data_IF_993834148121
#
_entry.id   IF_993834148121
#
_cell.length_a   1.000
_cell.length_b   1.000
_cell.length_c   1.000
_cell.angle_alpha   90.00
_cell.angle_beta   90.00
_cell.angle_gamma   90.00
#
_symmetry.space_group_name_H-M   'P 1'
#
loop_
_entity.id
_entity.type
_entity.pdbx_description
1 polymer ?
#
# COMPACT_ATOMS: atom_id res chain seq x y z
N UNK A 1 -0.22 7.73 16.36
CA UNK A 1 1.27 8.55 15.31
C UNK A 1 2.43 7.83 16.28
N UNK A 2 3.58 7.55 15.20
CA UNK A 2 4.43 7.00 15.64
C UNK A 2 6.26 8.66 15.39
N UNK A 3 6.63 8.32 16.35
CA UNK A 3 7.66 9.24 15.80
C UNK A 3 9.04 8.86 15.31
N UNK A 4 9.52 9.39 14.76
CA UNK A 4 10.84 8.60 13.91
C UNK A 4 11.83 9.82 15.03
N UNK A 5 12.87 8.81 15.39
CA UNK A 5 13.92 8.54 16.54
C UNK A 5 15.29 9.13 15.99
N UNK A 6 15.55 8.46 14.97
CA UNK A 6 16.50 8.76 14.16
C UNK A 6 16.35 8.59 12.46
N UNK A 7 17.15 8.82 11.91
CA UNK A 7 17.05 8.65 10.03
C UNK A 7 18.78 9.07 10.06
N UNK A 8 19.21 7.78 9.01
CA UNK A 8 20.65 7.27 8.54
C UNK A 8 20.36 7.23 6.80
N UNK A 9 21.28 7.83 6.21
CA UNK A 9 21.09 7.37 4.56
C UNK A 9 22.17 6.23 4.54
N UNK A 10 21.80 4.93 4.31
CA UNK A 10 23.22 4.00 3.49
C UNK A 10 23.62 4.89 2.02
N UNK A 11 23.02 5.32 1.23
CA UNK A 11 23.01 5.75 0.01
C UNK A 11 22.13 6.83 -0.53
N UNK A 12 22.41 7.37 -1.43
CA UNK A 12 21.14 8.63 -1.97
C UNK A 12 20.01 7.80 -1.71
N UNK A 13 19.85 6.97 -2.18
CA UNK A 13 18.17 6.31 -2.37
C UNK A 13 17.76 5.56 -1.28
N UNK A 14 18.45 5.30 -0.09
CA UNK A 14 18.38 4.48 0.91
C UNK A 14 18.37 4.41 2.03
N UNK A 15 17.43 4.80 3.00
CA UNK A 15 17.41 4.98 4.40
C UNK A 15 16.92 4.15 5.13
N UNK A 16 17.75 4.47 6.52
CA UNK A 16 17.31 3.79 7.70
C UNK A 16 16.87 4.48 8.87
N UNK A 17 15.47 4.18 9.18
CA UNK A 17 14.57 4.50 10.09
C UNK A 17 14.34 4.13 11.41
N UNK A 18 14.59 4.55 12.49
CA UNK A 18 14.42 3.98 13.94
C UNK A 18 13.04 4.81 14.14
N UNK A 19 12.01 4.11 14.58
CA UNK A 19 10.67 4.60 14.45
C UNK A 19 10.35 4.13 16.42
N UNK A 20 9.83 5.20 16.72
CA UNK A 20 9.07 4.92 18.36
C UNK A 20 7.83 3.76 18.02
N UNK A 21 7.82 2.79 18.71
CA UNK A 21 7.02 1.48 18.47
C UNK A 21 6.32 0.75 19.20
N UNK A 22 6.59 0.79 20.86
CA UNK A 22 6.98 0.17 21.88
C UNK A 22 6.06 -1.60 21.95
N UNK A 23 5.15 -1.62 21.49
CA UNK A 23 4.27 -2.73 21.69
C UNK A 23 4.84 -3.49 20.03
N UNK A 24 4.46 -2.98 19.37
CA UNK A 24 5.72 -3.88 17.92
C UNK A 24 7.42 -4.09 18.27
N UNK A 25 8.19 -3.57 18.91
CA UNK A 25 9.18 -3.94 19.71
C UNK A 25 9.32 -4.99 20.37
N UNK A 26 8.62 -4.94 21.43
CA UNK A 26 8.01 -6.13 22.25
C UNK A 26 7.97 -7.45 21.59
N UNK A 27 6.94 -7.76 20.76
CA UNK A 27 6.11 -8.71 20.29
C UNK A 27 6.35 -9.14 18.65
N UNK A 28 7.63 -8.24 18.09
CA UNK A 28 8.14 -8.64 16.86
C UNK A 28 9.15 -10.02 17.03
N UNK A 29 9.54 -11.05 15.78
CA UNK A 29 10.18 -11.58 15.38
C UNK A 29 11.07 -11.91 14.08
N UNK A 30 11.74 -12.16 13.96
CA UNK A 30 12.64 -12.20 12.45
C UNK A 30 11.23 -12.82 11.55
N UNK A 31 11.51 -12.39 10.40
CA UNK A 31 10.41 -12.31 9.10
C UNK A 31 9.41 -11.12 9.44
N UNK A 32 9.24 -10.68 10.89
CA UNK A 32 7.51 -10.19 10.90
C UNK A 32 7.80 -8.63 10.34
N UNK A 33 6.80 -8.17 9.77
CA UNK A 33 6.31 -7.01 8.83
C UNK A 33 5.84 -6.22 9.49
N UNK A 34 6.02 -4.32 9.31
CA UNK A 34 4.39 -3.57 9.25
C UNK A 34 3.88 -3.18 8.20
N UNK A 35 2.73 -2.59 8.58
CA UNK A 35 2.26 -1.73 7.45
C UNK A 35 2.54 -0.51 7.82
N UNK A 36 3.00 0.47 6.93
CA UNK A 36 3.65 2.16 7.26
C UNK A 36 2.98 3.06 5.99
N UNK A 37 1.77 3.99 7.00
CA UNK A 37 1.07 5.34 5.84
C UNK A 37 1.80 6.35 6.47
N UNK A 38 1.75 6.89 5.29
CA UNK A 38 2.30 8.54 5.33
C UNK A 38 1.43 9.45 4.96
N UNK A 39 0.46 10.47 6.11
CA UNK A 39 -0.46 11.37 5.71
C UNK A 39 -1.57 10.79 5.76
N UNK A 40 -2.81 11.38 5.62
CA UNK A 40 -4.34 11.04 5.90
C UNK A 40 -4.69 9.97 5.10
N UNK A 41 -4.21 10.48 3.50
CA UNK A 41 -4.10 10.12 2.26
C UNK A 41 -3.20 9.42 1.33
N UNK A 42 -2.42 8.87 2.08
CA UNK A 42 -0.81 7.76 2.15
C UNK A 42 -1.31 6.41 1.51
N UNK A 43 -0.81 6.28 0.47
CA UNK A 43 -0.37 4.52 0.61
C UNK A 43 -0.19 3.81 1.32
N UNK A 44 -0.65 2.05 1.96
CA UNK A 44 -0.40 1.38 2.88
C UNK A 44 0.72 0.62 1.70
N UNK A 45 2.40 0.69 2.95
CA UNK A 45 3.16 0.10 2.30
C UNK A 45 4.00 -0.95 3.42
N UNK A 46 4.03 -2.35 2.69
CA UNK A 46 4.61 -3.12 3.73
C UNK A 46 6.21 -2.81 4.23
N UNK A 47 6.44 -2.75 4.72
CA UNK A 47 8.00 -3.11 5.54
C UNK A 47 8.17 -3.84 6.30
N UNK A 48 9.58 -4.50 6.33
CA UNK A 48 10.00 -5.60 6.95
C UNK A 48 11.05 -4.92 8.33
N UNK A 49 10.90 -5.69 9.48
CA UNK A 49 11.27 -4.96 10.43
C UNK A 49 12.56 -5.31 10.16
N UNK A 50 13.70 -4.71 10.37
CA UNK A 50 14.90 -5.14 9.58
C UNK A 50 15.35 -4.92 11.49
N UNK A 51 15.07 -4.33 12.69
CA UNK A 51 15.78 -4.34 14.04
C UNK A 51 14.92 -4.28 14.77
N UNK A 52 14.78 -4.21 15.98
CA UNK A 52 14.22 -3.54 17.23
C UNK A 52 14.83 -3.63 18.55
N UNK A 53 14.70 -3.06 19.32
CA UNK A 53 15.07 -2.79 20.50
C UNK A 53 14.21 -2.67 21.91
N UNK A 54 13.28 -4.06 22.45
CA UNK A 54 12.52 -3.77 23.81
C UNK A 54 12.47 -2.82 24.97
N UNK A 55 13.70 -2.26 24.76
CA UNK A 55 14.24 -1.57 26.00
C UNK A 55 13.85 -0.26 25.41
N UNK A 56 14.20 0.18 24.70
CA UNK A 56 14.10 1.68 23.91
C UNK A 56 12.59 1.85 23.54
N UNK A 57 11.83 0.81 23.30
CA UNK A 57 10.46 0.36 22.05
C UNK A 57 10.48 0.96 21.42
N UNK A 58 12.01 0.47 20.64
CA UNK A 58 11.95 1.03 18.96
C UNK A 58 11.76 -0.06 18.07
N UNK A 59 11.70 0.63 16.86
CA UNK A 59 11.60 -0.91 15.45
C UNK A 59 12.83 0.68 14.70
N UNK A 60 13.51 -0.60 13.40
CA UNK A 60 14.28 -0.15 12.65
C UNK A 60 13.30 -0.52 11.12
N UNK A 61 13.34 0.70 10.14
CA UNK A 61 12.83 -0.11 9.09
C UNK A 61 14.18 0.89 8.30
N UNK A 62 14.28 -0.09 7.41
CA UNK A 62 14.83 0.45 5.70
C UNK A 62 14.20 0.42 4.95
N UNK A 63 14.65 1.82 4.36
CA UNK A 63 13.33 2.00 3.20
C UNK A 63 14.12 2.64 1.95
N UNK A 64 14.16 2.04 0.50
CA UNK A 64 14.13 2.52 -0.83
C UNK A 64 13.56 3.32 -0.99
N UNK A 65 13.83 4.78 -1.53
CA UNK A 65 13.15 5.22 -2.50
C UNK A 65 12.82 4.77 -4.15
N UNK A 66 11.59 4.22 -4.21
CA UNK A 66 11.26 3.66 -5.64
C UNK A 66 10.20 4.33 -6.25
N UNK A 67 9.04 5.10 -5.15
CA UNK A 67 7.93 5.55 -6.15
C UNK A 67 7.46 6.52 -4.93
N UNK A 68 6.28 7.02 -5.34
CA UNK A 68 5.70 8.27 -4.57
C UNK A 68 5.53 8.18 -3.04
N UNK A 69 5.09 7.07 -2.64
CA UNK A 69 5.02 6.30 -1.08
C UNK A 69 6.48 6.26 -0.26
N UNK A 70 7.32 6.03 -0.93
CA UNK A 70 8.40 5.56 -0.16
C UNK A 70 9.23 6.86 -0.25
N UNK A 71 9.05 7.98 -1.47
CA UNK A 71 9.54 9.03 -1.54
C UNK A 71 9.19 10.22 -0.71
N UNK A 72 7.66 10.01 0.01
CA UNK A 72 6.95 11.21 0.83
C UNK A 72 7.43 10.38 2.50
N UNK A 73 8.31 8.92 2.49
CA UNK A 73 8.44 8.76 3.45
C UNK A 73 9.85 9.03 4.23
N UNK A 74 10.79 8.76 2.72
CA UNK A 74 12.23 9.44 2.79
C UNK A 74 11.91 11.17 3.33
N UNK A 75 11.13 11.59 2.55
CA UNK A 75 11.15 13.28 3.10
C UNK A 75 11.01 13.48 4.29
N UNK A 76 10.79 12.88 5.29
CA UNK A 76 10.15 12.93 6.58
C UNK A 76 11.64 12.91 7.45
N UNK A 77 11.67 13.61 8.62
CA UNK A 77 13.33 13.72 9.13
C UNK A 77 12.78 13.21 11.08
N UNK A 78 14.06 13.59 11.45
CA UNK A 78 13.83 13.16 12.92
C UNK A 78 12.98 14.31 13.51
N UNK A 79 11.96 13.89 14.39
CA UNK A 79 11.14 14.31 15.55
C UNK A 79 10.13 14.41 14.40
N UNK A 80 9.90 13.75 13.42
CA UNK A 80 8.34 13.96 12.65
C UNK A 80 7.72 12.49 13.06
N UNK A 81 6.46 12.42 12.93
CA UNK A 81 5.52 11.34 12.58
C UNK A 81 4.84 11.19 11.68
N UNK A 82 5.33 9.58 11.66
CA UNK A 82 4.14 8.77 10.68
C UNK A 82 2.80 8.45 11.18
N UNK A 83 2.16 8.60 10.51
CA UNK A 83 0.69 8.27 10.66
C UNK A 83 0.13 7.16 11.12
N UNK A 84 0.51 5.79 10.62
CA UNK A 84 -0.03 4.60 11.00
C UNK A 84 1.29 3.87 10.71
N UNK A 85 1.44 3.40 12.18
CA UNK A 85 2.49 1.80 11.80
C UNK A 85 1.79 0.63 12.39
N UNK A 86 1.53 -0.09 11.54
CA UNK A 86 0.55 -1.10 12.23
C UNK A 86 1.26 -2.76 11.73
N UNK A 87 1.55 -3.50 13.27
CA UNK A 87 2.34 -4.58 13.65
C UNK A 87 2.05 -5.13 14.62
N UNK A 88 2.74 -6.08 14.94
CA UNK A 88 4.08 -6.88 13.53
C UNK A 88 3.07 -7.87 13.01
N UNK A 89 2.96 -8.42 11.99
CA UNK A 89 2.22 -8.61 10.77
C UNK A 89 3.02 -9.54 9.78
N UNK A 90 2.47 -10.46 9.63
CA UNK A 90 2.88 -12.06 8.75
C UNK A 90 3.41 -13.22 9.93
N UNK A 91 3.78 -13.70 9.75
CA UNK A 91 4.46 -15.29 10.34
C UNK A 91 5.83 -14.98 10.22
N UNK A 92 6.28 -15.30 12.06
CA UNK A 92 7.64 -15.50 12.08
C UNK A 92 8.83 -16.41 11.42
N UNK A 93 9.44 -16.23 10.87
CA UNK A 93 10.38 -17.09 10.22
C UNK A 93 10.75 -18.01 11.28
N UNK A 94 10.73 -19.90 10.65
CA UNK A 94 10.59 -20.48 10.99
C UNK A 94 12.23 -20.76 11.27
N UNK A 95 13.21 -21.02 12.45
CA UNK A 95 14.22 -20.80 13.19
C UNK A 95 14.42 -22.07 13.91
N UNK A 96 15.39 -23.11 13.02
CA UNK A 96 16.26 -23.94 14.03
C UNK A 96 17.58 -24.35 13.46
N UNK A 97 17.87 -25.63 14.26
CA UNK A 97 19.51 -25.55 13.55
C UNK A 97 18.98 -26.73 12.74
N UNK A 98 18.87 -26.18 11.11
CA UNK A 98 19.18 -26.94 10.18
C UNK A 98 21.28 -26.96 9.62
N UNK A 99 21.75 -26.91 10.27
CA UNK A 99 23.29 -27.05 10.02
C UNK A 99 23.94 -26.09 9.17
N UNK A 100 24.52 -25.89 7.79
CA UNK A 100 24.87 -25.27 7.07
C UNK A 100 23.57 -24.47 6.30
N UNK A 101 23.93 -22.94 6.49
CA UNK A 101 22.93 -22.43 5.86
C UNK A 101 23.31 -21.24 5.05
N UNK A 102 23.14 -21.10 3.99
CA UNK A 102 23.24 -19.83 2.92
C UNK A 102 21.95 -19.09 3.11
N UNK A 103 22.44 -17.98 2.82
CA UNK A 103 21.53 -16.30 3.18
C UNK A 103 21.82 -15.82 1.97
N UNK A 104 21.22 -15.33 0.90
CA UNK A 104 21.10 -14.85 -0.16
C UNK A 104 20.57 -12.99 -0.37
N UNK A 105 20.99 -12.55 -0.14
CA UNK A 105 20.13 -11.01 0.07
C UNK A 105 20.57 -10.21 -1.61
N UNK A 106 19.64 -9.29 -1.84
CA UNK A 106 19.92 -8.88 -2.85
C UNK A 106 19.07 -7.21 -2.53
N UNK A 107 20.32 -6.32 -2.79
CA UNK A 107 19.64 -5.01 -2.41
C UNK A 107 18.89 -4.42 -1.26
N UNK A 108 18.15 -4.10 -0.87
CA UNK A 108 17.51 -3.37 -0.09
C UNK A 108 16.76 -4.85 0.70
N UNK A 109 16.52 -5.81 0.39
CA UNK A 109 16.35 -7.14 0.51
C UNK A 109 17.10 -7.50 1.49
N UNK A 110 18.34 -7.19 1.84
CA UNK A 110 19.76 -7.50 2.90
C UNK A 110 18.84 -6.72 4.26
N UNK A 111 18.45 -5.74 4.37
CA UNK A 111 17.58 -5.13 5.69
C UNK A 111 17.05 -6.43 6.30
N UNK A 112 15.69 -7.03 5.98
CA UNK A 112 15.20 -7.64 5.90
C UNK A 112 15.96 -8.71 6.37
N UNK A 113 16.55 -9.50 5.80
CA UNK A 113 17.63 -10.62 5.87
C UNK A 113 18.26 -10.95 7.51
N UNK A 114 18.75 -9.39 7.48
CA UNK A 114 19.27 -9.52 8.86
C UNK A 114 19.04 -9.86 9.90
N UNK A 115 17.42 -9.99 10.64
CA UNK A 115 17.47 -10.45 11.73
C UNK A 115 16.99 -12.43 11.40
N UNK A 116 16.87 -12.62 10.59
CA UNK A 116 16.84 -13.85 10.12
C UNK A 116 18.32 -14.67 10.16
N UNK A 117 19.35 -14.03 9.62
CA UNK A 117 20.55 -14.52 9.85
C UNK A 117 20.87 -14.25 11.56
N UNK A 118 20.77 -13.50 12.38
CA UNK A 118 20.98 -13.29 13.39
C UNK A 118 20.38 -14.01 13.89
N UNK A 119 19.12 -14.75 13.98
CA UNK A 119 18.32 -15.61 14.65
C UNK A 119 18.87 -17.18 14.47
N UNK A 120 19.40 -17.22 13.14
CA UNK A 120 19.47 -18.45 12.42
C UNK A 120 20.94 -18.58 13.36
N UNK A 121 22.07 -17.95 13.48
CA UNK A 121 23.20 -18.01 13.96
C UNK A 121 23.19 -18.03 15.47
N UNK A 122 22.06 -17.58 16.60
CA UNK A 122 21.75 -17.83 17.25
C UNK A 122 21.12 -19.55 17.40
N UNK A 123 20.73 -20.19 17.01
CA UNK A 123 20.80 -21.11 16.83
C UNK A 123 21.28 -22.24 16.42
N UNK A 124 22.60 -21.86 16.47
CA UNK A 124 24.12 -22.54 16.10
C UNK A 124 24.21 -22.97 14.50
N UNK A 125 23.49 -22.37 13.74
CA UNK A 125 23.71 -23.13 12.49
C UNK A 125 25.27 -22.32 11.90
N UNK A 126 25.91 -22.63 10.95
CA UNK A 126 27.14 -22.01 10.59
C UNK A 126 25.71 -21.62 9.47
N UNK A 127 26.55 -19.92 9.33
CA UNK A 127 25.54 -18.99 8.60
C UNK A 127 26.45 -18.48 7.10
N UNK A 128 26.51 -18.87 5.89
CA UNK A 128 27.00 -17.66 4.96
C UNK A 128 26.44 -16.66 4.39
N UNK A 129 26.67 -15.55 4.57
CA UNK A 129 25.80 -14.36 3.82
C UNK A 129 26.24 -14.42 2.75
N UNK A 130 25.63 -14.50 1.23
CA UNK A 130 25.98 -13.42 -0.32
C UNK A 130 24.86 -12.09 -0.01
N UNK A 131 25.70 -11.27 -0.53
CA UNK A 131 25.08 -9.71 -0.18
C UNK A 131 25.42 -9.67 -1.96
N UNK A 132 24.17 -8.93 -2.58
CA UNK A 132 24.24 -9.01 -3.63
C UNK A 132 23.86 -7.41 -4.26
N UNK A 133 24.63 -6.28 -5.12
CA UNK A 133 24.08 -5.58 -5.63
C UNK A 133 24.49 -4.77 -6.93
N UNK A 134 23.96 -3.96 -7.68
CA UNK A 134 24.32 -3.52 -8.62
C UNK A 134 25.65 -3.29 -8.92
N UNK A 135 26.11 -2.33 -8.03
CA UNK A 135 27.24 -1.74 -7.46
C UNK A 135 27.28 -1.64 -6.16
N UNK A 136 28.61 -0.79 -6.21
CA UNK A 136 29.16 -1.11 -4.35
C UNK A 136 27.73 -0.29 -3.39
N UNK A 137 27.92 0.76 -3.84
CA UNK A 137 26.76 2.17 -3.44
C UNK A 137 25.73 1.03 -3.18
N UNK A 138 24.85 0.20 -3.26
CA UNK A 138 23.79 -0.24 -2.91
C UNK A 138 24.05 -1.90 -1.84
N UNK A 139 25.22 -1.93 -1.40
CA UNK A 139 26.04 -2.77 -0.68
C UNK A 139 25.45 -2.22 0.88
N UNK A 140 24.34 -2.83 1.36
CA UNK A 140 24.01 -1.78 2.92
C UNK A 140 24.36 -3.07 3.76
N UNK A 141 24.50 -2.67 5.15
CA UNK A 141 24.44 -3.49 5.95
C UNK A 141 25.91 -4.36 6.15
N UNK A 142 27.02 -4.27 5.31
CA UNK A 142 27.61 -5.31 5.34
C UNK A 142 28.54 -5.61 6.78
N UNK A 143 28.64 -4.91 7.47
CA UNK A 143 29.01 -4.61 8.84
C UNK A 143 28.40 -5.71 9.69
N UNK A 144 26.80 -5.39 10.15
CA UNK A 144 26.27 -5.72 10.86
C UNK A 144 26.18 -7.76 10.67
N UNK A 145 26.26 -7.87 9.00
CA UNK A 145 25.97 -9.18 8.68
C UNK A 145 27.76 -10.12 8.81
N UNK A 146 28.53 -9.38 8.48
CA UNK A 146 30.07 -10.23 9.16
C UNK A 146 29.89 -10.30 10.65
N UNK A 147 29.20 -9.60 11.17
CA UNK A 147 29.18 -9.89 12.61
C UNK A 147 28.02 -10.76 13.02
N UNK A 148 27.12 -10.96 12.18
CA UNK A 148 25.92 -12.12 12.18
C UNK A 148 26.54 -13.01 11.68
N UNK A 149 27.60 -13.63 10.70
CA UNK A 149 27.44 -14.81 9.55
C UNK A 149 28.57 -15.21 10.23
N UNK A 150 29.07 -16.20 9.76
CA UNK A 150 30.41 -17.00 9.85
C UNK A 150 31.09 -16.70 8.79
N UNK A 151 30.68 -16.42 7.77
CA UNK A 151 31.02 -16.14 6.17
C UNK A 151 30.11 -15.07 5.41
N UNK A 152 31.05 -14.12 4.47
CA UNK A 152 29.75 -12.98 3.99
C UNK A 152 31.10 -13.14 2.40
N UNK A 153 30.50 -13.04 1.24
CA UNK A 153 30.49 -12.87 0.23
C UNK A 153 29.55 -11.96 -0.41
N UNK A 154 30.42 -11.28 -1.64
CA UNK A 154 29.78 -9.71 -2.12
C UNK A 154 30.51 -9.85 -3.19
N UNK A 155 28.51 -9.88 -3.99
CA UNK A 155 29.02 -9.92 -5.22
C UNK A 155 28.48 -8.37 -5.88
N UNK A 156 29.02 -7.87 -7.07
CA UNK A 156 28.15 -6.75 -7.72
C UNK A 156 28.11 -7.57 -9.05
N UNK A 157 27.04 -6.75 -9.30
CA UNK A 157 26.97 -7.29 -11.13
C UNK A 157 28.25 -6.21 -12.38
N UNK A 158 28.73 -5.00 -11.76
CA UNK A 158 29.47 -4.51 -12.33
C UNK A 158 30.99 -4.62 -11.78
N UNK A 159 30.85 -5.44 -10.71
CA UNK A 159 32.61 -5.64 -10.31
C UNK A 159 33.18 -4.36 -9.62
N UNK A 160 32.33 -3.71 -8.87
CA UNK A 160 32.49 -2.17 -8.19
C UNK A 160 32.88 -2.72 -7.10
N UNK A 161 32.89 -3.56 -6.38
CA UNK A 161 32.72 -4.53 -4.98
C UNK A 161 32.90 -5.86 -5.07
N UNK A 162 33.78 -6.71 -4.40
CA UNK A 162 33.34 -7.81 -4.24
C UNK A 162 34.22 -8.50 -5.57
N UNK A 163 32.89 -9.64 -5.49
CA UNK A 163 33.29 -10.60 -6.72
C UNK A 163 32.29 -9.91 -7.61
N UNK A 164 32.60 -9.84 -9.24
CA UNK A 164 31.78 -9.25 -10.27
C UNK A 164 30.70 -10.44 -10.43
N UNK A 165 29.57 -10.28 -10.26
CA UNK A 165 28.75 -11.72 -10.97
C UNK A 165 27.29 -11.24 -10.46
N UNK A 166 26.79 -12.36 -10.60
CA UNK A 166 25.40 -12.29 -9.56
C UNK A 166 25.29 -13.34 -8.38
N UNK A 167 24.31 -12.88 -7.61
CA UNK A 167 23.84 -13.64 -6.31
C UNK A 167 24.31 -15.22 -6.52
N UNK A 168 23.38 -15.95 -7.67
CA UNK A 168 23.74 -17.41 -7.74
C UNK A 168 24.71 -17.46 -8.02
N UNK A 169 26.08 -16.88 -8.83
CA UNK A 169 27.11 -17.39 -8.80
C UNK A 169 27.67 -17.37 -7.59
N UNK A 170 27.67 -16.81 -6.79
CA UNK A 170 28.41 -16.34 -4.91
C UNK A 170 27.25 -17.79 -4.42
N UNK A 171 25.92 -18.05 -4.58
CA UNK A 171 25.46 -19.11 -3.76
C UNK A 171 26.00 -20.30 -4.55
N UNK A 172 26.54 -20.79 -5.62
CA UNK A 172 26.59 -21.64 -6.31
C UNK A 172 28.18 -22.19 -5.81
N UNK A 173 28.86 -20.99 -5.77
CA UNK A 173 30.14 -21.27 -5.40
C UNK A 173 30.46 -22.01 -4.14
N UNK A 174 29.86 -21.57 -3.18
CA UNK A 174 29.37 -22.20 -1.85
C UNK A 174 28.48 -23.50 -1.85
N UNK A 175 27.34 -23.86 -2.75
CA UNK A 175 27.23 -25.35 -2.64
C UNK A 175 28.35 -25.93 -3.55
N UNK A 176 29.26 -25.67 -3.93
CA UNK A 176 30.00 -26.69 -4.82
C UNK A 176 31.23 -26.73 -3.85
N UNK A 177 31.40 -25.95 -2.75
CA UNK A 177 32.49 -25.86 -1.92
C UNK A 177 32.12 -27.01 -0.51
N UNK A 178 30.80 -26.51 0.14
CA UNK A 178 30.20 -27.09 1.25
C UNK A 178 29.25 -27.35 1.31
N UNK A 179 28.74 -28.63 1.73
CA UNK A 179 27.18 -29.26 2.36
C UNK A 179 26.14 -28.14 2.60
N UNK A 180 24.99 -27.60 1.62
CA UNK A 180 24.42 -26.77 2.15
C UNK A 180 22.82 -27.34 2.73
N UNK A 181 22.34 -26.98 3.93
CA UNK A 181 21.26 -27.96 4.07
C UNK A 181 19.61 -26.81 4.02
N UNK A 182 20.01 -25.21 3.94
CA UNK A 182 19.05 -24.67 3.83
C UNK A 182 19.48 -23.25 3.16
N UNK A 183 18.74 -22.68 2.22
CA UNK A 183 18.93 -21.19 1.50
C UNK A 183 17.39 -20.40 2.38
N UNK A 184 18.34 -19.39 2.24
CA UNK A 184 17.09 -18.68 2.01
C UNK A 184 17.60 -17.46 1.20
N UNK A 185 16.30 -16.71 0.37
CA UNK A 185 16.59 -15.90 -0.36
C UNK A 185 15.85 -14.38 -0.59
N UNK A 186 16.32 -13.19 -0.39
CA UNK A 186 14.85 -12.14 0.32
C UNK A 186 15.80 -11.24 -1.13
N UNK A 187 14.86 -10.85 -1.75
CA UNK A 187 15.10 -9.50 -2.85
C UNK A 187 14.54 -9.26 -3.99
N UNK A 188 14.39 -8.52 -4.67
CA UNK A 188 13.78 -8.52 -6.26
C UNK A 188 13.25 -9.64 -6.49
N UNK A 189 11.79 -9.86 -7.29
CA UNK A 189 11.43 -11.33 -7.07
C UNK A 189 12.42 -12.06 -8.38
N UNK A 190 12.59 -12.04 -9.20
CA UNK A 190 13.48 -12.18 -10.60
C UNK A 190 14.87 -12.88 -9.78
N UNK A 191 15.16 -11.95 -8.66
CA UNK A 191 16.71 -12.75 -8.20
C UNK A 191 16.16 -14.00 -7.25
N UNK A 192 15.31 -13.65 -7.04
CA UNK A 192 14.69 -14.99 -5.93
C UNK A 192 14.11 -16.36 -6.80
N UNK A 193 13.39 -15.55 -8.06
CA UNK A 193 13.08 -17.06 -8.91
C UNK A 193 14.25 -17.44 -9.03
N UNK A 194 15.19 -16.93 -9.84
CA UNK A 194 16.72 -17.46 -10.16
C UNK A 194 17.68 -18.66 -8.98
N UNK A 195 17.61 -18.06 -7.93
CA UNK A 195 18.17 -18.73 -6.48
C UNK A 195 17.20 -20.09 -6.95
N UNK A 196 16.33 -19.46 -6.80
CA UNK A 196 15.05 -20.94 -6.57
C UNK A 196 15.20 -22.29 -7.65
N UNK A 197 15.37 -21.50 -8.85
CA UNK A 197 15.59 -22.47 -9.74
C UNK A 197 17.56 -23.01 -9.88
N UNK A 198 18.35 -22.33 -9.33
CA UNK A 198 19.83 -22.74 -8.99
C UNK A 198 19.28 -24.12 -7.73
N UNK A 199 18.81 -23.75 -6.44
CA UNK A 199 19.29 -24.43 -5.24
C UNK A 199 18.36 -25.89 -5.88
N UNK A 200 17.05 -25.52 -6.57
CA UNK A 200 15.47 -27.34 -6.97
C UNK A 200 16.85 -27.90 -7.72
N UNK A 201 18.32 -27.30 -8.66
CA UNK A 201 19.25 -28.56 -8.97
C UNK A 201 19.62 -29.43 -7.71
N UNK A 202 20.21 -28.58 -6.61
CA UNK A 202 20.85 -29.56 -6.17
C UNK A 202 20.10 -29.52 -4.75
N UNK A 203 18.82 -29.72 -5.00
CA UNK A 203 17.73 -30.46 -4.23
C UNK A 203 17.96 -29.58 -2.76
N UNK A 204 18.53 -28.27 -2.72
CA UNK A 204 18.67 -27.72 -1.28
C UNK A 204 17.06 -27.00 -0.86
N UNK A 205 16.61 -27.17 0.32
CA UNK A 205 15.18 -26.12 0.61
C UNK A 205 15.44 -24.96 0.80
N UNK A 206 14.40 -24.25 0.15
CA UNK A 206 15.05 -22.61 -0.44
C UNK A 206 13.35 -22.30 0.24
N UNK A 207 13.76 -21.60 1.11
CA UNK A 207 12.93 -20.64 1.43
C UNK A 207 13.03 -19.13 1.09
N UNK A 208 11.86 -18.42 0.69
CA UNK A 208 11.80 -17.00 0.18
C UNK A 208 10.86 -15.92 0.93
N UNK A 209 11.39 -14.80 1.05
CA UNK A 209 10.51 -13.62 1.83
C UNK A 209 9.91 -13.02 0.53
N UNK A 210 8.69 -12.75 -0.01
CA UNK A 210 8.13 -12.61 -0.92
C UNK A 210 7.52 -10.67 -0.51
N UNK A 211 7.92 -10.06 -1.40
CA UNK A 211 7.10 -8.75 -1.47
C UNK A 211 6.19 -8.57 -2.73
N UNK A 212 5.40 -8.61 -2.19
CA UNK A 212 3.56 -8.60 -3.51
C UNK A 212 3.47 -7.06 -2.62
N UNK A 213 2.30 -6.56 -3.35
CA UNK A 213 0.98 -5.94 -3.35
C UNK A 213 0.13 -6.35 -2.24
N UNK A 214 0.66 -5.13 -1.32
CA UNK A 214 0.29 -5.48 0.15
C UNK A 214 -0.94 -4.19 0.59
N UNK A 215 -2.14 -4.00 1.09
CA UNK A 215 -2.96 -3.13 1.41
C UNK A 215 -3.52 -3.06 2.72
N UNK A 216 -3.88 -4.14 3.14
CA UNK A 216 -4.59 -4.02 4.20
C UNK A 216 -3.58 -5.10 5.57
N UNK A 217 -2.44 -5.96 5.09
CA UNK A 217 -1.66 -6.71 5.89
C UNK A 217 -2.70 -7.48 6.90
N UNK A 218 -3.82 -8.39 6.76
CA UNK A 218 -4.38 -8.87 7.85
C UNK A 218 -5.53 -9.66 7.18
N UNK A 219 -5.03 -10.27 5.23
CA UNK A 219 -5.26 -10.96 4.73
C UNK A 219 -7.01 -10.80 4.41
N UNK A 220 -7.46 -9.58 4.55
CA UNK A 220 -8.99 -9.39 4.62
C UNK A 220 -9.14 -9.16 2.57
N UNK A 221 -8.50 -7.99 2.31
CA UNK A 221 -8.62 -7.60 1.08
C UNK A 221 -7.97 -8.24 -0.15
N UNK A 222 -7.06 -9.46 0.03
CA UNK A 222 -6.97 -10.32 -1.29
C UNK A 222 -5.71 -9.79 -2.15
N UNK A 223 -5.23 -8.34 -1.44
CA UNK A 223 -4.15 -7.31 -2.86
C UNK A 223 -3.11 -8.36 -2.53
N UNK A 224 -2.89 -8.74 -1.93
CA UNK A 224 -1.10 -9.87 -1.60
C UNK A 224 -1.38 -11.52 -2.06
N UNK A 225 -2.49 -11.79 -2.78
CA UNK A 225 -2.73 -13.50 -3.42
C UNK A 225 -1.85 -13.87 -4.01
N UNK A 226 -0.93 -14.97 -3.58
CA UNK A 226 -0.30 -15.79 -4.67
C UNK A 226 -0.59 -16.86 -4.72
N UNK A 227 -0.22 -17.83 -5.80
CA UNK A 227 0.10 -19.32 -6.36
C UNK A 227 1.12 -19.58 -5.48
N UNK A 228 1.00 -20.79 -4.67
CA UNK A 228 2.24 -21.15 -3.88
C UNK A 228 1.89 -23.22 -3.71
N UNK A 229 2.43 -23.79 -4.75
CA UNK A 229 2.04 -25.59 -5.01
C UNK A 229 1.20 -25.41 -5.38
N UNK A 230 0.07 -24.41 -6.39
CA UNK A 230 -0.98 -24.50 -7.11
C UNK A 230 -2.31 -24.06 -6.32
N UNK A 231 -1.92 -23.83 -4.90
CA UNK A 231 -3.13 -23.18 -4.26
C UNK A 231 -2.95 -21.69 -3.76
N UNK A 232 -3.87 -20.98 -3.71
CA UNK A 232 -4.09 -19.34 -3.28
C UNK A 232 -3.61 -19.43 -2.20
N UNK A 233 -2.69 -18.70 -1.73
CA UNK A 233 -2.37 -17.92 -0.35
C UNK A 233 -2.18 -16.44 -0.47
N UNK A 234 -2.39 -16.21 1.32
CA UNK A 234 -2.49 -14.35 0.99
C UNK A 234 -0.90 -13.83 1.83
N UNK A 235 -0.15 -13.36 1.31
CA UNK A 235 1.25 -13.37 1.64
C UNK A 235 1.43 -12.37 2.91
N UNK A 236 0.73 -11.64 3.51
CA UNK A 236 0.54 -11.06 4.35
C UNK A 236 0.09 -11.89 5.47
N UNK A 237 -0.49 -12.95 5.35
CA UNK A 237 -1.15 -13.69 7.01
C UNK A 237 -1.14 -15.35 6.60
N UNK A 238 -0.47 -15.61 5.48
CA UNK A 238 0.17 -17.37 4.98
C UNK A 238 1.87 -17.08 5.56
N UNK A 239 2.44 -15.92 5.25
CA UNK A 239 4.01 -15.53 4.67
C UNK A 239 4.39 -14.66 5.74
N UNK A 240 4.94 -13.80 5.46
CA UNK A 240 5.71 -13.37 4.17
C UNK A 240 6.36 -14.84 3.82
N UNK A 241 7.03 -15.52 4.25
CA UNK A 241 8.15 -16.46 3.74
C UNK A 241 7.19 -17.72 3.46
N UNK A 242 7.70 -18.41 2.25
CA UNK A 242 7.46 -19.71 1.60
C UNK A 242 8.41 -20.90 0.94
N UNK A 243 8.33 -21.66 1.41
CA UNK A 243 9.18 -22.69 -0.22
C UNK A 243 9.15 -22.09 -1.22
N UNK A 244 10.27 -21.31 -1.50
CA UNK A 244 10.33 -20.97 -3.02
C UNK A 244 10.14 -22.13 -4.27
N UNK A 245 10.64 -23.20 -4.04
CA UNK A 245 10.67 -24.57 -5.05
C UNK A 245 8.70 -24.27 -5.33
N UNK A 246 8.22 -24.00 -4.70
CA UNK A 246 6.68 -23.93 -5.01
C UNK A 246 6.05 -23.15 -5.27
N UNK A 247 6.48 -21.25 -5.32
CA UNK A 247 5.96 -20.44 -5.49
C UNK A 247 5.87 -19.84 -7.52
N UNK A 248 5.12 -19.26 -8.33
CA UNK A 248 4.20 -19.19 -8.83
C UNK A 248 4.81 -17.58 -9.04
N UNK A 249 6.56 -17.46 -9.30
CA UNK A 249 7.22 -16.79 -9.29
C UNK A 249 6.41 -15.13 -10.99
N UNK A 250 5.95 -16.31 -11.86
CA UNK A 250 5.57 -15.61 -13.31
C UNK A 250 4.61 -14.96 -12.82
N UNK A 251 2.93 -15.13 -12.21
CA UNK A 251 2.03 -15.04 -11.98
C UNK A 251 2.36 -13.67 -10.66
N UNK A 252 3.52 -13.73 -9.82
CA UNK A 252 3.88 -13.05 -8.96
C UNK A 252 4.60 -11.53 -10.11
N UNK A 253 5.65 -11.66 -10.67
CA UNK A 253 5.67 -10.52 -11.63
C UNK A 253 4.43 -10.11 -12.81
N UNK A 254 3.71 -10.90 -12.92
CA UNK A 254 3.00 -10.01 -13.63
C UNK A 254 1.91 -8.96 -12.98
N UNK A 255 1.51 -9.70 -11.71
CA UNK A 255 0.84 -8.96 -10.44
C UNK A 255 1.74 -7.69 -10.00
N UNK A 256 2.51 -7.53 -10.10
CA UNK A 256 3.72 -6.40 -9.90
C UNK A 256 3.90 -5.63 -10.71
N UNK A 257 3.61 -6.07 -12.10
CA UNK A 257 3.32 -5.21 -13.19
C UNK A 257 2.19 -4.37 -13.32
N UNK A 258 0.88 -4.73 -12.86
CA UNK A 258 -0.11 -4.57 -12.37
C UNK A 258 -0.13 -2.62 -12.88
N UNK A 259 0.18 -2.40 -11.93
CA UNK A 259 0.10 -0.83 -11.78
C UNK A 259 1.30 0.33 -11.82
N UNK A 260 1.95 -0.17 -12.77
CA UNK A 260 3.66 0.09 -13.43
C UNK A 260 3.32 1.72 -14.09
N UNK A 261 2.29 1.19 -14.89
CA UNK A 261 2.31 2.81 -15.77
C UNK A 261 1.39 3.75 -14.80
N UNK A 262 0.84 3.54 -14.45
CA UNK A 262 0.12 4.43 -12.77
C UNK A 262 1.60 4.96 -11.95
N UNK A 263 1.80 4.27 -11.38
CA UNK A 263 2.87 4.73 -10.69
C UNK A 263 3.78 5.24 -11.35
N UNK A 264 4.08 5.27 -12.37
CA UNK A 264 5.20 6.24 -13.35
C UNK A 264 4.37 7.06 -13.64
N UNK A 265 2.99 7.64 -13.84
CA UNK A 265 2.30 8.78 -14.38
C UNK A 265 2.47 9.60 -13.02
N UNK A 266 2.19 8.94 -12.02
CA UNK A 266 2.58 9.79 -10.56
C UNK A 266 3.11 10.08 -10.25
N UNK A 267 4.53 9.47 -10.48
CA UNK A 267 6.18 9.67 -10.50
C UNK A 267 6.49 11.05 -11.55
N UNK A 268 5.94 11.05 -12.54
CA UNK A 268 5.93 12.18 -13.13
C UNK A 268 5.50 13.33 -13.24
N UNK A 269 4.21 13.39 -12.34
CA UNK A 269 3.63 14.64 -11.83
C UNK A 269 3.96 14.90 -10.96
N UNK A 270 4.91 14.22 -10.21
CA UNK A 270 5.43 14.79 -8.65
C UNK A 270 7.01 15.50 -9.61
N UNK A 271 7.69 15.40 -9.98
CA UNK A 271 8.41 15.60 -10.98
C UNK A 271 8.24 16.86 -11.54
N UNK A 272 7.51 17.14 -12.09
CA UNK A 272 6.62 18.28 -12.86
C UNK A 272 6.08 19.44 -11.72
N UNK A 273 6.02 18.76 -10.33
CA UNK A 273 4.98 19.70 -9.38
C UNK A 273 6.34 19.86 -8.51
N UNK A 274 7.73 19.53 -8.64
CA UNK A 274 8.59 20.17 -7.90
C UNK A 274 9.38 21.43 -8.76
N UNK A 275 8.31 22.07 -9.54
CA UNK A 275 8.62 23.45 -10.40
C UNK A 275 7.39 24.29 -10.10
N UNK A 276 7.09 25.15 -8.43
CA UNK A 276 6.07 26.07 -8.22
C UNK A 276 4.66 25.08 -7.85
N UNK A 277 4.36 25.30 -6.52
CA UNK A 277 3.17 25.10 -5.77
C UNK A 277 2.00 26.19 -6.17
N UNK A 278 1.14 25.81 -6.63
CA UNK A 278 0.25 27.08 -7.10
C UNK A 278 -0.47 27.01 -5.53
N UNK A 279 -0.74 27.77 -4.99
CA UNK A 279 -1.44 27.87 -3.56
C UNK A 279 -2.92 28.15 -3.75
N UNK A 280 -3.31 27.28 -4.60
CA UNK A 280 -4.94 27.36 -4.28
C UNK A 280 -5.37 25.72 -4.86
N UNK A 281 -5.62 24.76 -4.02
CA UNK A 281 -5.89 23.44 -4.11
C UNK A 281 -7.02 23.59 -4.37
N UNK A 282 -7.22 22.90 -6.00
CA UNK A 282 -7.76 23.04 -6.55
C UNK A 282 -9.57 22.07 -6.39
N UNK A 283 -8.83 21.62 -5.55
CA UNK A 283 -10.24 21.22 -4.25
C UNK A 283 -10.56 21.05 -3.60
N UNK A 284 -9.62 22.30 -3.16
CA UNK A 284 -10.91 22.91 -1.61
C UNK A 284 -12.20 23.64 -2.22
N UNK A 285 -13.00 23.76 -1.02
CA UNK A 285 -14.17 24.70 -0.92
C UNK A 285 -13.98 25.98 -2.01
N UNK A 286 -12.52 26.50 -1.19
CA UNK A 286 -12.43 27.59 -1.99
C UNK A 286 -12.02 27.72 -3.41
N UNK A 287 -11.71 26.57 -3.97
CA UNK A 287 -11.19 26.69 -5.42
C UNK A 287 -12.41 27.72 -6.42
N UNK A 288 -11.67 28.74 -7.47
CA UNK A 288 -12.61 29.53 -8.22
C UNK A 288 -13.95 28.65 -8.93
N UNK A 289 -13.73 27.39 -9.16
CA UNK A 289 -14.56 26.65 -9.92
C UNK A 289 -15.93 26.72 -8.89
N UNK A 290 -15.42 26.24 -7.67
CA UNK A 290 -16.51 25.80 -6.44
C UNK A 290 -17.00 27.04 -6.48
N UNK A 291 -16.58 28.40 -5.88
CA UNK A 291 -17.04 29.75 -5.31
C UNK A 291 -17.85 30.13 -6.70
N UNK A 292 -17.51 30.10 -8.03
CA UNK A 292 -18.41 30.70 -9.40
C UNK A 292 -19.72 29.39 -9.11
N UNK A 293 -19.67 28.55 -9.11
CA UNK A 293 -20.94 27.78 -8.54
C UNK A 293 -22.10 28.09 -7.34
N UNK A 294 -21.43 28.33 -6.55
CA UNK A 294 -21.87 28.99 -5.14
C UNK A 294 -22.23 30.58 -5.88
N UNK A 295 -21.69 31.70 -6.42
CA UNK A 295 -21.94 32.37 -6.90
C UNK A 295 -23.37 32.41 -7.99
N UNK A 296 -22.89 31.61 -9.27
CA UNK A 296 -24.15 31.31 -10.04
C UNK A 296 -25.91 31.03 -9.56
N UNK A 297 -26.14 30.13 -8.34
CA UNK A 297 -27.09 30.06 -7.62
C UNK A 297 -27.50 30.67 -6.37
N UNK A 298 -27.95 31.70 -5.85
CA UNK A 298 -28.06 31.98 -4.75
C UNK A 298 -28.98 30.78 -3.76
N UNK A 299 -28.51 30.32 -2.33
CA UNK A 299 -29.00 29.34 -1.31
C UNK A 299 -30.21 29.70 -1.48
N UNK A 300 -31.08 30.67 -1.25
CA UNK A 300 -32.73 30.60 -1.07
C UNK A 300 -33.18 29.83 -2.81
N UNK A 301 -32.82 29.90 -3.58
CA UNK A 301 -32.90 29.56 -5.04
C UNK A 301 -32.84 28.16 -5.15
N UNK A 302 -31.45 27.76 -4.59
CA UNK A 302 -31.20 25.94 -4.50
C UNK A 302 -32.05 25.28 -3.63
N UNK A 303 -32.70 25.40 -2.31
CA UNK A 303 -33.25 25.33 -1.52
C UNK A 303 -34.81 24.92 -2.04
N UNK A 304 -35.27 25.95 -3.29
CA UNK A 304 -36.39 25.72 -3.77
C UNK A 304 -36.65 24.89 -5.41
N UNK A 305 -35.46 23.84 -5.23
CA UNK A 305 -35.48 23.35 -6.18
C UNK A 305 -35.59 21.69 -5.65
N UNK A 306 -37.07 20.85 -6.29
CA UNK A 306 -37.41 19.92 -5.77
C UNK A 306 -36.79 18.58 -5.99
N UNK A 307 -36.80 18.10 -4.87
CA UNK A 307 -35.41 16.58 -4.52
C UNK A 307 -36.02 15.63 -5.95
N UNK A 308 -35.32 15.64 -6.87
CA UNK A 308 -35.56 14.96 -7.78
C UNK A 308 -35.66 13.35 -7.18
N UNK A 309 -36.89 12.66 -8.02
CA UNK A 309 -37.14 10.95 -7.85
C UNK A 309 -36.44 10.18 -8.55
N UNK A 310 -36.16 8.89 -8.55
CA UNK A 310 -35.39 8.18 -8.69
C UNK A 310 -36.14 7.33 -10.08
N UNK A 311 -35.69 7.03 -10.53
CA UNK A 311 -36.42 6.47 -12.05
C UNK A 311 -36.39 4.82 -11.72
N UNK A 312 -37.71 4.33 -11.71
CA UNK A 312 -38.27 2.59 -11.91
C UNK A 312 -38.75 2.40 -12.85
N UNK A 313 -38.93 0.87 -12.72
CA UNK A 313 -38.87 0.50 -14.03
C UNK A 313 -40.44 0.19 -13.67
N UNK A 314 -41.26 0.22 -14.79
CA UNK A 314 -42.85 0.42 -14.74
C UNK A 314 -43.30 -0.97 -13.76
N UNK A 315 -44.40 -1.15 -12.94
CA UNK A 315 -44.94 -2.18 -11.65
C UNK A 315 -45.02 -3.05 -12.48
N UNK A 316 -45.80 -3.01 -13.67
CA UNK A 316 -46.21 -4.44 -14.32
C UNK A 316 -45.09 -5.30 -14.63
N UNK A 317 -43.90 -4.47 -15.62
CA UNK A 317 -43.16 -5.08 -16.57
C UNK A 317 -42.30 -5.28 -15.07
N UNK A 318 -41.50 -5.06 -14.25
CA UNK A 318 -41.36 -5.44 -12.66
C UNK A 318 -41.71 -6.47 -12.73
N UNK A 319 -42.78 -6.68 -12.15
CA UNK A 319 -43.43 -8.18 -11.84
C UNK A 319 -43.26 -9.73 -12.56
N UNK A 320 -42.92 -9.27 -13.47
CA UNK A 320 -42.40 -10.35 -14.52
C UNK A 320 -41.54 -10.46 -15.06
N UNK A 321 -40.49 -9.47 -14.32
CA UNK A 321 -38.90 -9.59 -14.87
C UNK A 321 -38.42 -9.36 -13.31
N UNK A 322 -37.10 -10.48 -13.12
CA UNK A 322 -36.23 -10.83 -11.70
C UNK A 322 -34.54 -10.14 -12.72
N UNK A 323 -34.57 -10.02 -13.42
CA UNK A 323 -33.12 -9.89 -13.85
C UNK A 323 -32.79 -8.71 -14.03
N UNK A 324 -33.77 -7.77 -13.91
CA UNK A 324 -33.13 -6.30 -14.31
C UNK A 324 -33.08 -5.57 -12.58
N UNK A 325 -32.57 -4.34 -12.68
CA UNK A 325 -32.69 -3.55 -11.38
C UNK A 325 -33.93 -2.63 -11.46
N UNK A 326 -34.30 -3.13 -10.73
CA UNK A 326 -36.23 -2.16 -10.69
C UNK A 326 -35.93 -0.40 -10.57
N UNK A 327 -34.67 0.26 -9.71
CA UNK A 327 -34.48 1.44 -9.77
C UNK A 327 -33.51 1.97 -10.89
N UNK A 328 -33.44 2.52 -11.98
CA UNK A 328 -33.14 3.19 -12.87
C UNK A 328 -32.07 4.07 -12.47
N UNK A 329 -31.81 4.66 -11.34
CA UNK A 329 -30.82 5.87 -11.69
C UNK A 329 -31.49 7.23 -11.91
N UNK A 330 -30.53 8.40 -11.64
CA UNK A 330 -30.93 9.33 -12.56
C UNK A 330 -30.47 9.55 -14.34
N UNK A 331 -30.81 10.27 -15.07
CA UNK A 331 -30.67 10.71 -15.93
C UNK A 331 -29.14 12.10 -15.19
N UNK A 332 -28.48 11.99 -16.81
CA UNK A 332 -27.55 13.36 -16.13
C UNK A 332 -28.15 14.86 -16.01
N UNK A 333 -29.76 15.16 -16.65
CA UNK A 333 -30.39 15.90 -16.52
C UNK A 333 -30.43 16.48 -15.30
N UNK A 334 -31.26 15.16 -14.36
CA UNK A 334 -31.60 15.03 -13.51
C UNK A 334 -30.67 14.98 -12.09
N UNK A 335 -29.51 14.39 -12.54
CA UNK A 335 -28.55 14.40 -11.95
C UNK A 335 -27.75 15.80 -11.39
N UNK A 336 -27.69 16.34 -12.55
CA UNK A 336 -27.14 17.81 -12.63
C UNK A 336 -28.47 18.65 -11.86
N UNK A 337 -29.57 18.36 -12.02
CA UNK A 337 -30.69 19.46 -11.15
C UNK A 337 -30.79 18.89 -9.89
N UNK A 338 -30.70 17.85 -9.09
CA UNK A 338 -30.16 17.26 -8.17
C UNK A 338 -28.96 18.05 -7.40
N UNK A 339 -27.70 17.83 -8.34
CA UNK A 339 -26.98 18.53 -7.63
C UNK A 339 -26.54 19.69 -7.05
N UNK A 340 -27.65 20.51 -8.37
CA UNK A 340 -27.28 22.18 -7.80
C UNK A 340 -28.17 22.28 -6.55
N UNK A 341 -29.14 22.06 -5.25
CA UNK A 341 -29.63 21.76 -4.71
C UNK A 341 -28.70 21.92 -3.55
N UNK A 342 -27.62 21.00 -3.43
CA UNK A 342 -26.57 21.28 -2.57
C UNK A 342 -25.81 22.59 -2.39
N UNK A 343 -25.97 23.19 -0.80
CA UNK A 343 -24.95 24.55 -0.99
C UNK A 343 -23.45 24.44 -0.70
N UNK A 344 -22.89 23.51 -0.84
CA UNK A 344 -21.40 23.03 -0.54
C UNK A 344 -20.98 24.04 0.74
N UNK A 345 -21.34 23.17 1.95
CA UNK A 345 -21.21 23.99 3.08
C UNK A 345 -20.08 24.14 3.66
N UNK A 346 -19.79 25.16 4.76
CA UNK A 346 -18.66 25.74 5.02
C UNK A 346 -18.20 24.18 6.12
N UNK A 347 -18.92 23.34 6.99
CA UNK A 347 -19.26 22.41 8.07
C UNK A 347 -19.93 21.55 7.64
N UNK A 348 -19.56 20.88 6.18
CA UNK A 348 -20.44 19.87 5.86
C UNK A 348 -21.19 18.03 6.54
N UNK A 349 -21.79 19.14 7.27
CA UNK A 349 -22.04 17.33 8.18
C UNK A 349 -22.52 16.20 7.19
N UNK A 350 -22.92 16.27 6.30
CA UNK A 350 -22.77 14.98 5.68
C UNK A 350 -21.51 14.35 5.47
N UNK A 351 -20.54 14.86 5.61
CA UNK A 351 -19.10 13.73 5.51
C UNK A 351 -19.19 13.23 6.63
N UNK A 352 -19.54 14.26 7.81
CA UNK A 352 -19.55 13.44 9.45
C UNK A 352 -20.35 11.94 9.62
N UNK A 353 -21.28 12.21 8.52
CA UNK A 353 -22.29 11.25 8.08
C UNK A 353 -21.99 9.88 7.67
N UNK A 354 -21.07 10.03 6.69
CA UNK A 354 -20.24 9.07 5.46
C UNK A 354 -19.22 8.54 6.56
N UNK A 355 -19.88 6.77 6.68
CA UNK A 355 -18.00 6.12 7.48
C UNK A 355 -17.08 5.45 6.64
N UNK A 356 -16.48 6.39 5.55
CA UNK A 356 -15.85 5.90 4.62
C UNK A 356 -15.15 7.65 4.16
N UNK A 357 -15.68 8.29 4.36
CA UNK A 357 -15.06 10.15 4.68
C UNK A 357 -15.43 10.57 3.41
N UNK A 358 -16.33 10.16 2.38
CA UNK A 358 -15.99 10.78 1.33
C UNK A 358 -16.48 12.31 1.38
N UNK A 359 -15.97 13.06 0.10
CA UNK A 359 -16.08 14.68 0.14
C UNK A 359 -17.22 14.94 -0.79
N UNK A 360 -18.18 14.64 0.10
CA UNK A 360 -19.38 14.71 -0.66
C UNK A 360 -19.70 15.95 -1.24
N UNK A 361 -19.95 17.17 -0.88
CA UNK A 361 -20.00 18.41 -1.28
C UNK A 361 -18.95 18.39 -2.89
N UNK A 362 -17.87 18.22 -2.46
CA UNK A 362 -16.89 17.90 -3.80
C UNK A 362 -17.63 16.90 -4.92
N UNK A 363 -17.55 16.20 -4.59
CA UNK A 363 -18.51 15.22 -6.16
C UNK A 363 -19.25 15.43 -6.27
N UNK A 364 -20.54 16.17 -5.65
CA UNK A 364 -21.60 16.67 -5.90
C UNK A 364 -21.43 17.65 -6.89
N UNK A 365 -20.37 18.95 -6.46
CA UNK A 365 -20.43 20.28 -7.08
C UNK A 365 -19.76 20.12 -8.76
N UNK A 366 -19.17 18.45 -8.53
CA UNK A 366 -18.22 18.24 -9.79
C UNK A 366 -19.68 17.50 -11.20
N UNK A 367 -20.78 17.37 -10.38
CA UNK A 367 -21.69 16.71 -10.85
C UNK A 367 -22.39 18.01 -11.50
N UNK A 368 -22.43 19.03 -10.50
CA UNK A 368 -23.21 19.99 -11.14
C UNK A 368 -22.72 20.80 -12.58
N UNK A 369 -21.48 20.80 -12.82
CA UNK A 369 -20.66 21.16 -13.86
C UNK A 369 -20.83 20.65 -14.97
N UNK A 370 -21.37 19.35 -15.04
CA UNK A 370 -21.12 18.16 -15.56
C UNK A 370 -20.20 17.64 -15.80
N UNK A 371 -18.63 17.40 -14.72
CA UNK A 371 -17.85 16.87 -14.55
C UNK A 371 -17.91 15.26 -14.14
N UNK A 372 -18.85 14.14 -14.22
CA UNK A 372 -18.88 13.57 -13.95
C UNK A 372 -17.90 12.53 -13.81
N UNK A 373 -16.71 12.13 -14.25
CA UNK A 373 -15.92 11.46 -13.68
C UNK A 373 -14.79 12.24 -13.21
N UNK A 374 -14.70 13.16 -12.99
CA UNK A 374 -14.01 13.91 -11.87
C UNK A 374 -14.90 13.69 -10.54
N UNK A 375 -16.44 13.48 -10.29
CA UNK A 375 -16.95 13.26 -9.54
C UNK A 375 -16.61 11.51 -9.18
N UNK A 376 -16.66 11.07 -9.99
CA UNK A 376 -16.14 9.75 -10.18
C UNK A 376 -14.72 9.40 -9.31
N UNK A 377 -14.05 10.07 -9.48
CA UNK A 377 -12.44 9.99 -9.10
C UNK A 377 -12.47 10.64 -7.66
N UNK A 378 -13.54 11.55 -7.15
CA UNK A 378 -13.79 11.94 -5.92
C UNK A 378 -14.11 11.26 -4.91
N UNK A 379 -15.22 10.25 -5.64
CA UNK A 379 -15.74 9.00 -4.74
C UNK A 379 -14.90 7.99 -4.25
N UNK A 380 -14.08 8.10 -5.25
CA UNK A 380 -13.11 6.49 -5.37
C UNK A 380 -11.67 7.11 -4.30
N UNK A 381 -12.11 8.51 -4.06
CA UNK A 381 -10.57 8.45 -3.52
C UNK A 381 -10.45 7.79 -1.80
N UNK A 382 -11.74 7.83 -1.47
CA UNK A 382 -11.99 7.02 -0.11
C UNK A 382 -13.00 5.75 -0.02
N UNK A 383 -13.64 5.60 -0.98
CA UNK A 383 -14.40 4.55 -1.09
C UNK A 383 -14.19 3.44 -2.49
N UNK A 384 -13.85 2.44 -1.82
CA UNK A 384 -13.23 1.50 -3.09
C UNK A 384 -14.66 0.60 -3.87
N UNK A 385 -16.13 0.97 -3.70
CA UNK A 385 -17.18 0.71 -4.29
C UNK A 385 -18.27 1.87 -3.81
N UNK A 386 -18.05 2.72 -4.82
CA UNK A 386 -18.86 3.62 -4.58
C UNK A 386 -20.45 3.44 -5.64
N UNK A 387 -20.40 2.44 -6.57
CA UNK A 387 -21.63 2.17 -6.97
C UNK A 387 -22.12 0.85 -6.43
N UNK A 388 -21.35 0.51 -5.25
CA UNK A 388 -22.30 -0.44 -4.16
C UNK A 388 -23.28 0.05 -3.33
N UNK A 389 -22.29 1.30 -2.77
CA UNK A 389 -22.42 2.19 -1.64
C UNK A 389 -23.85 2.92 -1.81
N UNK A 390 -23.65 3.91 -3.26
CA UNK A 390 -25.21 4.41 -3.89
C UNK A 390 -26.25 3.67 -3.88
N UNK A 391 -26.40 2.12 -3.61
CA UNK A 391 -27.30 1.26 -4.04
C UNK A 391 -27.63 0.75 -2.47
N UNK A 392 -26.79 0.42 -1.37
CA UNK A 392 -27.11 -0.49 -0.21
C UNK A 392 -27.15 0.36 1.03
N UNK A 393 -26.53 1.75 1.20
CA UNK A 393 -26.27 2.74 2.26
C UNK A 393 -27.66 2.88 2.59
N UNK A 394 -27.87 2.92 3.85
CA UNK A 394 -28.64 3.48 4.54
C UNK A 394 -28.50 4.68 4.29
N UNK A 395 -28.94 6.03 3.81
CA UNK A 395 -27.82 7.15 3.63
C UNK A 395 -28.89 7.86 4.35
N UNK A 396 -30.43 7.92 4.22
CA UNK A 396 -31.41 8.59 5.16
C UNK A 396 -30.89 8.41 6.80
N UNK A 397 -30.18 7.50 7.08
CA UNK A 397 -29.76 7.52 8.58
C UNK A 397 -28.69 7.83 8.65
N UNK A 398 -27.21 7.85 7.76
CA UNK A 398 -25.93 8.17 7.62
C UNK A 398 -25.92 9.90 7.00
N UNK A 399 -25.47 10.19 5.86
CA UNK A 399 -24.98 11.61 5.05
C UNK A 399 -26.49 12.04 4.94
N UNK A 400 -27.26 11.51 4.12
CA UNK A 400 -28.88 12.38 3.94
C UNK A 400 -29.29 12.65 5.58
N UNK A 401 -28.75 12.37 7.08
CA UNK A 401 -29.37 12.78 7.79
C UNK A 401 -28.85 14.03 8.86
N UNK A 402 -27.73 14.20 7.80
CA UNK A 402 -26.26 14.90 8.49
C UNK A 402 -26.66 16.61 7.32
N UNK A 403 -27.50 16.33 6.73
CA UNK A 403 -27.78 17.18 5.64
C UNK A 403 -28.68 19.09 6.55
N UNK A 404 -27.92 19.84 5.78
CA UNK A 404 -28.27 20.58 6.51
C UNK A 404 -29.99 21.00 5.94
N UNK A 405 -30.11 20.87 4.70
CA UNK A 405 -31.79 21.35 4.32
C UNK A 405 -32.64 20.77 5.61
N UNK A 406 -32.28 19.32 5.93
CA UNK A 406 -33.00 19.00 7.26
C UNK A 406 -33.38 19.74 8.45
N UNK A 407 -32.38 20.79 8.57
CA UNK A 407 -32.57 21.96 10.09
C UNK A 407 -33.34 23.51 9.21
N UNK A 408 -33.76 23.11 7.63
CA UNK A 408 -34.30 23.83 7.18
C UNK A 408 -36.15 23.63 7.06
N UNK A 409 -36.22 22.28 7.52
CA UNK A 409 -37.49 21.51 6.97
C UNK A 409 -37.58 21.66 5.74
N UNK A 410 -36.62 21.24 4.97
CA UNK A 410 -36.65 21.04 3.63
C UNK A 410 -35.95 19.01 3.77
N UNK A 411 -36.57 18.41 2.38
CA UNK A 411 -35.62 17.10 2.08
C UNK A 411 -34.29 17.37 1.86
N UNK A 412 -33.59 16.21 2.32
CA UNK A 412 -32.20 16.51 2.12
C UNK A 412 -31.88 16.42 0.63
N UNK A 413 -30.58 16.59 0.15
CA UNK A 413 -29.80 16.11 -1.26
C UNK A 413 -29.86 14.99 -1.05
N UNK A 414 -29.97 13.88 -1.90
CA UNK A 414 -30.52 12.76 -2.42
C UNK A 414 -28.72 12.60 -3.21
N UNK A 415 -28.33 12.20 -2.07
CA UNK A 415 -26.45 12.22 -2.15
C UNK A 415 -26.56 10.07 -2.64
N UNK A 416 -26.97 9.56 -1.95
CA UNK A 416 -27.37 8.04 -2.85
C UNK A 416 -27.53 8.35 -4.16
N UNK A 417 -28.15 8.72 -4.68
CA UNK A 417 -29.03 8.65 -6.32
C UNK A 417 -27.81 9.45 -6.64
N UNK A 418 -26.70 10.33 -6.38
CA UNK A 418 -26.04 11.09 -7.25
C UNK A 418 -24.47 10.57 -7.25
N UNK A 419 -24.20 9.65 -6.12
CA UNK A 419 -22.93 8.71 -5.42
C UNK A 419 -23.26 7.45 -6.58
N UNK A 420 -24.75 6.97 -6.46
CA UNK A 420 -25.40 5.79 -8.07
C UNK A 420 -25.54 6.47 -9.58
N UNK A 421 -25.37 7.65 -9.59
CA UNK A 421 -25.17 8.23 -10.63
C UNK A 421 -23.26 8.22 -10.92
N UNK A 422 -23.05 9.27 -10.52
CA UNK A 422 -21.30 8.99 -10.37
C UNK A 422 -20.48 7.87 -10.87
#
# INVERSE_FOLDING_TARGET
MNKIISKEHFSEKVFKLVIEAPLIAKSRKAGHFVIVRVGEKGERMPLTIAGADPVKGTITLVVQEVGLSSTRLCELNEGDYITDVVGPLGKATHIENFGTVVCAGGGVGVAPMLPIVQALKAAGNRVITVLAGRTKELIILEKEMRESSDEVIIMTDDGSYGHKGLVTEGVEEVIKRETVNKCFAIGPAIMMKFVCLLTKKYEIPTDVSLNTIMVDGTGMCGACRITIGGKTKFVCVDGPEFDGHQVDFDEMLKRMGAFKNIEREEMHKLEEHCEAIPTTDENSRNAPWREELRKSIKAKERSNIERCKMNELDAEYRSHSRKEEVNQGLTAEQAVTEAKRCLDCANPGCMEGCPVGIDIPRFIKNIERGEFLEAAKTLKETSALPAVCGRVCPQEKQCESKCIHLKMNEKPVAIGYLERFA
#
